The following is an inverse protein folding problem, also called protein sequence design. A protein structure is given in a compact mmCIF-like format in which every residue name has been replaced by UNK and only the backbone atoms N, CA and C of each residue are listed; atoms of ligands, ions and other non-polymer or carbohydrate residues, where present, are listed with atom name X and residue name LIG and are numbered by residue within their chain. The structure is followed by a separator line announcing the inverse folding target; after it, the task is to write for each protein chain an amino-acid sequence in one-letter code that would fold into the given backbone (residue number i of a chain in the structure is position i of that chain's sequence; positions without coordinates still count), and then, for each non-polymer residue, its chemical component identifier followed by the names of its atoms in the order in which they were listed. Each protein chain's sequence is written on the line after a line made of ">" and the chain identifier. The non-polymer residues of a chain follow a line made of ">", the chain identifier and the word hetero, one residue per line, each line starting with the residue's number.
data_IF_931506860043
#
_entry.id   IF_931506860043
#
_cell.length_a   1.000
_cell.length_b   1.000
_cell.length_c   1.000
_cell.angle_alpha   90.00
_cell.angle_beta   90.00
_cell.angle_gamma   90.00
#
_symmetry.space_group_name_H-M   'P 1'
#
loop_
_entity.id
_entity.type
_entity.pdbx_description
1 polymer ?
#
# COMPACT_ATOMS: atom_id res chain seq x y z
N UNK A 1 -12.07 12.11 -2.43
CA UNK A 1 -11.96 13.61 -3.35
C UNK A 1 -12.51 12.35 -4.76
N UNK A 2 -13.02 13.26 -5.72
CA UNK A 2 -13.83 12.97 -7.42
C UNK A 2 -12.45 12.33 -8.01
N UNK A 3 -11.11 12.42 -7.91
CA UNK A 3 -10.48 11.74 -8.11
C UNK A 3 -10.59 10.50 -8.46
N UNK A 4 -10.55 10.05 -7.03
CA UNK A 4 -10.30 8.34 -6.47
C UNK A 4 -11.40 8.07 -6.86
N UNK A 5 -12.91 8.45 -6.87
CA UNK A 5 -13.96 7.90 -7.81
C UNK A 5 -13.55 7.50 -8.86
N UNK A 6 -13.25 8.46 -9.64
CA UNK A 6 -13.28 8.30 -10.92
C UNK A 6 -12.56 7.28 -11.36
N UNK A 7 -10.79 6.90 -10.37
CA UNK A 7 -10.33 5.93 -11.13
C UNK A 7 -11.00 4.40 -10.72
N UNK A 8 -12.06 4.65 -9.29
CA UNK A 8 -12.26 3.10 -9.20
C UNK A 8 -13.42 2.97 -10.01
N UNK A 9 -14.17 3.85 -10.46
CA UNK A 9 -15.00 3.65 -11.55
C UNK A 9 -15.00 3.46 -12.70
N UNK A 10 -13.64 3.88 -13.41
CA UNK A 10 -14.01 3.67 -15.10
C UNK A 10 -12.61 3.24 -15.67
N UNK A 11 -11.39 2.87 -14.98
CA UNK A 11 -10.30 2.38 -15.52
C UNK A 11 -10.01 1.54 -14.34
N UNK A 12 -10.04 0.86 -13.45
CA UNK A 12 -9.73 -0.24 -12.68
C UNK A 12 -10.65 -1.39 -12.32
N UNK A 13 -11.50 -1.76 -13.01
CA UNK A 13 -12.66 -2.57 -12.71
C UNK A 13 -12.04 -4.19 -12.89
N UNK A 14 -11.47 -4.88 -11.88
CA UNK A 14 -10.87 -6.04 -12.45
C UNK A 14 -11.88 -7.17 -12.82
N UNK A 15 -11.54 -7.62 -13.95
CA UNK A 15 -12.22 -8.39 -15.06
C UNK A 15 -11.55 -10.09 -13.94
N UNK A 16 -10.21 -10.13 -13.61
CA UNK A 16 -9.96 -11.73 -13.10
C UNK A 16 -9.63 -11.00 -12.04
N UNK A 17 -9.09 -12.60 -11.25
CA UNK A 17 -8.13 -12.10 -10.13
C UNK A 17 -6.31 -12.33 -10.26
N UNK A 18 -6.07 -12.14 -11.35
CA UNK A 18 -4.72 -12.20 -11.69
C UNK A 18 -5.21 -9.82 -11.64
N UNK A 19 -5.74 -9.49 -12.49
CA UNK A 19 -6.06 -7.92 -12.17
C UNK A 19 -6.43 -7.54 -10.84
N UNK A 20 -6.96 -8.02 -9.77
CA UNK A 20 -6.87 -7.55 -8.49
C UNK A 20 -6.01 -7.53 -7.77
N UNK A 21 -4.96 -8.92 -7.99
CA UNK A 21 -4.04 -9.31 -7.42
C UNK A 21 -2.61 -7.85 -7.96
N UNK A 22 -2.61 -7.42 -8.88
CA UNK A 22 -1.89 -6.27 -9.52
C UNK A 22 -2.17 -5.04 -9.12
N UNK A 23 -4.04 -5.02 -8.93
CA UNK A 23 -4.23 -3.78 -8.44
C UNK A 23 -4.18 -3.77 -6.71
N UNK A 24 -3.69 -4.84 -6.10
CA UNK A 24 -3.45 -5.15 -4.38
C UNK A 24 -1.78 -4.73 -4.52
N UNK A 25 -1.76 -5.32 -5.47
CA UNK A 25 0.57 -4.71 -5.34
C UNK A 25 0.66 -3.41 -5.66
N UNK A 26 -0.39 -2.68 -6.35
CA UNK A 26 0.01 -1.13 -6.38
C UNK A 26 -0.69 -0.38 -5.01
N UNK A 27 -1.87 -0.91 -4.56
CA UNK A 27 -2.29 -0.56 -3.28
C UNK A 27 -1.21 -0.74 -2.01
N UNK A 28 -0.03 -1.64 -1.92
CA UNK A 28 1.14 -1.84 -0.78
C UNK A 28 1.52 -0.75 -1.29
N UNK A 29 2.17 -0.07 -2.24
CA UNK A 29 3.36 0.95 -2.53
C UNK A 29 2.80 2.20 -2.50
N UNK A 30 1.41 2.33 -2.27
CA UNK A 30 0.23 3.63 -2.47
C UNK A 30 0.57 3.67 -0.69
N UNK A 31 -0.07 2.32 -0.07
CA UNK A 31 0.11 2.49 1.45
C UNK A 31 1.14 2.73 2.03
N UNK A 32 2.20 1.68 2.07
CA UNK A 32 3.40 1.23 2.31
C UNK A 32 4.94 1.99 2.18
N UNK A 33 4.94 2.49 0.79
CA UNK A 33 6.17 2.75 0.19
C UNK A 33 6.48 4.16 -0.28
N UNK A 34 4.75 4.88 -0.72
CA UNK A 34 4.82 6.57 -1.50
C UNK A 34 5.16 7.37 0.17
N UNK A 35 4.59 7.24 0.86
CA UNK A 35 4.48 8.11 1.92
C UNK A 35 5.19 8.35 2.97
N UNK A 36 6.41 7.16 3.28
CA UNK A 36 7.12 6.90 3.97
C UNK A 36 8.65 7.59 2.90
N UNK A 37 8.40 7.93 1.45
CA UNK A 37 9.19 7.85 0.46
C UNK A 37 9.24 9.68 0.22
N UNK A 38 7.59 9.83 -0.08
CA UNK A 38 7.44 11.73 -0.19
C UNK A 38 7.68 12.02 2.04
N UNK A 39 7.78 11.67 2.85
CA UNK A 39 8.28 11.90 4.07
C UNK A 39 9.80 12.25 4.36
N UNK A 40 10.50 11.34 3.84
CA UNK A 40 12.08 11.61 3.32
C UNK A 40 12.44 12.29 2.64
N UNK A 41 11.83 12.73 1.99
CA UNK A 41 12.22 14.10 0.77
C UNK A 41 11.93 15.22 1.61
N UNK A 42 10.65 15.57 2.07
CA UNK A 42 10.34 16.59 2.96
C UNK A 42 11.13 16.87 3.81
N UNK A 43 11.73 15.75 4.54
CA UNK A 43 12.74 15.98 5.91
C UNK A 43 13.81 14.89 5.30
N UNK A 44 14.58 14.92 5.07
CA UNK A 44 15.87 14.58 4.98
C UNK A 44 16.40 13.96 6.18
N UNK A 45 17.16 12.57 6.56
CA UNK A 45 17.76 12.17 7.50
C UNK A 45 18.92 13.27 8.54
N UNK A 46 19.42 13.87 7.52
CA UNK A 46 20.54 14.95 7.77
C UNK A 46 19.89 16.62 8.46
N UNK A 47 18.58 16.24 7.58
CA UNK A 47 18.00 17.57 8.10
C UNK A 47 17.81 18.23 9.76
N UNK A 48 18.37 19.29 9.95
CA UNK A 48 18.31 20.66 11.29
C UNK A 48 17.13 21.53 11.35
N UNK A 49 17.04 21.33 12.66
CA UNK A 49 16.00 22.60 12.90
C UNK A 49 16.87 23.77 13.32
N UNK A 50 16.06 24.65 13.44
CA UNK A 50 16.54 26.18 13.35
C UNK A 50 17.69 26.42 14.61
N UNK A 51 17.55 25.44 15.42
CA UNK A 51 18.73 25.46 16.57
C UNK A 51 19.97 24.72 16.34
N UNK A 52 19.97 24.06 15.20
CA UNK A 52 21.22 23.09 14.82
C UNK A 52 20.84 21.79 15.16
N UNK A 53 19.58 21.13 15.98
CA UNK A 53 19.48 19.95 16.20
C UNK A 53 18.97 18.90 15.23
N UNK A 54 19.63 17.81 14.90
CA UNK A 54 18.46 16.71 13.95
C UNK A 54 17.30 16.78 14.02
N UNK A 55 16.43 16.63 13.06
CA UNK A 55 15.10 16.83 12.89
C UNK A 55 14.55 15.60 13.47
N UNK A 56 15.31 14.19 13.26
CA UNK A 56 14.83 13.09 13.92
C UNK A 56 15.79 12.24 14.90
N UNK A 57 15.02 12.84 16.03
CA UNK A 57 15.02 12.93 17.55
C UNK A 57 14.14 12.60 18.11
N UNK A 58 14.65 11.57 19.38
CA UNK A 58 13.55 11.52 20.58
C UNK A 58 12.51 10.54 19.90
N UNK A 59 11.64 10.63 19.76
CA UNK A 59 9.96 9.94 19.51
C UNK A 59 9.73 10.54 18.20
N UNK A 60 10.91 11.32 17.29
CA UNK A 60 10.91 10.89 15.82
C UNK A 60 11.50 9.92 15.20
N UNK A 61 11.00 8.88 14.76
CA UNK A 61 11.69 7.90 13.94
C UNK A 61 11.61 8.20 12.84
N UNK A 62 13.18 8.20 12.06
CA UNK A 62 12.43 8.15 10.02
C UNK A 62 12.17 6.88 10.12
N UNK A 63 11.16 7.00 9.05
CA UNK A 63 10.82 5.57 8.61
C UNK A 63 11.49 4.71 7.33
N UNK A 64 11.76 3.64 7.99
CA UNK A 64 12.17 2.87 6.84
C UNK A 64 11.36 2.27 5.83
N UNK A 65 11.35 2.69 4.28
CA UNK A 65 10.75 1.97 3.31
C UNK A 65 10.73 0.72 2.96
N UNK A 66 9.58 0.15 2.89
CA UNK A 66 10.04 -1.76 2.59
C UNK A 66 9.87 -1.89 0.93
N UNK A 67 10.56 -2.79 1.28
CA UNK A 67 10.54 -3.23 -0.14
C UNK A 67 9.99 -4.76 -0.53
N UNK A 68 8.99 -4.65 -1.67
CA UNK A 68 8.10 -5.60 -1.27
C UNK A 68 8.88 -7.17 -1.72
N UNK A 69 8.19 -8.31 -0.87
CA UNK A 69 8.71 -9.23 -0.99
C UNK A 69 7.58 -10.63 -0.83
N UNK A 70 7.92 -11.36 -1.63
CA UNK A 70 6.60 -12.42 -1.40
C UNK A 70 7.47 -13.44 -0.54
N UNK A 71 8.15 -13.82 0.30
CA UNK A 71 8.68 -14.36 0.96
C UNK A 71 7.80 -14.05 2.46
N UNK A 72 7.79 -12.88 2.67
CA UNK A 72 7.48 -11.91 3.80
C UNK A 72 5.71 -12.56 3.65
N UNK A 73 5.30 -13.04 4.99
CA UNK A 73 3.90 -13.47 5.44
C UNK A 73 3.31 -12.17 4.96
N UNK A 74 3.77 -11.77 6.15
CA UNK A 74 2.25 -9.89 5.95
C UNK A 74 2.22 -9.74 4.62
N UNK A 75 3.50 -9.02 4.25
CA UNK A 75 3.48 -8.85 2.42
C UNK A 75 2.19 -9.73 1.59
N UNK A 76 2.28 -10.87 1.37
CA UNK A 76 1.81 -11.90 1.03
C UNK A 76 0.40 -11.77 1.33
N UNK A 77 -0.22 -12.05 2.85
CA UNK A 77 -1.14 -11.58 3.45
C UNK A 77 -2.36 -10.93 3.26
N UNK A 78 -1.64 -9.63 3.02
CA UNK A 78 -1.94 -8.33 2.42
C UNK A 78 -2.39 -8.36 1.04
N UNK A 79 -1.58 -8.84 0.32
CA UNK A 79 -1.74 -8.86 -1.08
C UNK A 79 -3.18 -9.66 -0.97
N UNK A 80 -3.57 -10.92 -0.58
CA UNK A 80 -4.23 -12.05 -0.71
C UNK A 80 -5.74 -11.46 -0.34
N UNK A 81 -6.01 -10.76 1.27
CA UNK A 81 -6.96 -9.95 1.55
C UNK A 81 -7.14 -8.86 0.62
N UNK A 82 -6.29 -8.28 0.31
CA UNK A 82 -6.45 -6.79 -0.52
C UNK A 82 -7.35 -7.30 -1.84
N UNK A 83 -6.75 -7.95 -2.24
CA UNK A 83 -6.94 -8.51 -3.66
C UNK A 83 -9.01 -9.06 -3.30
N UNK A 84 -8.59 -10.08 -2.04
CA UNK A 84 -10.44 -10.66 -2.02
C UNK A 84 -11.02 -10.11 -1.50
N UNK A 85 -10.71 -8.44 -1.09
CA UNK A 85 -12.00 -7.39 -0.98
C UNK A 85 -11.88 -6.74 -2.32
N UNK A 86 -10.96 -6.63 -3.14
CA UNK A 86 -11.32 -5.84 -3.87
C UNK A 86 -12.49 -6.56 -5.61
N UNK A 87 -12.22 -8.22 -5.23
CA UNK A 87 -12.75 -8.98 -5.80
C UNK A 87 -14.56 -8.63 -5.02
N UNK A 88 -14.57 -8.80 -4.31
CA UNK A 88 -15.86 -9.08 -3.64
C UNK A 88 -16.64 -7.69 -4.12
N UNK A 89 -16.08 -6.76 -3.84
CA UNK A 89 -16.40 -4.91 -3.96
C UNK A 89 -16.85 -4.92 -5.32
N UNK A 90 -16.28 -5.87 -6.26
CA UNK A 90 -16.27 -5.96 -7.65
C UNK A 90 -17.02 -7.11 -8.40
N UNK A 91 -17.42 -7.63 -7.63
CA UNK A 91 -18.31 -8.99 -8.18
C UNK A 91 -17.39 -10.08 -8.85
N UNK A 92 -16.18 -10.12 -8.67
CA UNK A 92 -15.34 -11.11 -9.62
C UNK A 92 -15.45 -12.34 -8.70
N UNK A 93 -15.28 -13.51 -8.96
CA UNK A 93 -14.61 -14.41 -8.85
C UNK A 93 -13.55 -14.83 -7.60
N UNK A 94 -13.59 -15.19 -6.52
CA UNK A 94 -12.07 -15.01 -5.48
C UNK A 94 -12.12 -16.63 -5.93
N UNK A 95 -10.59 -16.99 -6.20
CA UNK A 95 -9.99 -18.63 -5.54
C UNK A 95 -10.23 -18.82 -4.21
N UNK A 96 -10.36 -20.23 -4.05
CA UNK A 96 -10.42 -21.23 -2.76
C UNK A 96 -9.05 -21.32 -2.46
N UNK A 97 -9.19 -21.03 -1.53
CA UNK A 97 -9.49 -21.41 0.02
C UNK A 97 -10.08 -19.57 0.45
N UNK A 98 -9.47 -18.96 0.04
CA UNK A 98 -10.08 -17.21 0.05
C UNK A 98 -11.12 -16.77 0.26
N UNK A 99 -11.90 -17.48 -0.03
CA UNK A 99 -13.54 -17.05 -0.42
C UNK A 99 -14.15 -17.87 0.90
N UNK A 100 -13.43 -18.42 1.80
CA UNK A 100 -13.80 -19.21 2.79
C UNK A 100 -13.65 -18.49 4.10
N UNK A 101 -12.64 -17.38 4.50
CA UNK A 101 -12.19 -16.78 5.19
C UNK A 101 -12.95 -15.57 5.75
N UNK A 102 -14.14 -15.96 6.67
CA UNK A 102 -14.93 -15.23 7.06
C UNK A 102 -14.62 -14.40 8.90
#
# INVERSE_FOLDING_TARGET
>A
TLRAVHGTLCDDVPSTWADAVAWARSQFDITFVFPPKQLLLSYPLDKTDADGKPYWTGAKRPPTVPTFDLSNAHHREFLLHAAAIYCRVHGVPVPSPLSTIT
#
